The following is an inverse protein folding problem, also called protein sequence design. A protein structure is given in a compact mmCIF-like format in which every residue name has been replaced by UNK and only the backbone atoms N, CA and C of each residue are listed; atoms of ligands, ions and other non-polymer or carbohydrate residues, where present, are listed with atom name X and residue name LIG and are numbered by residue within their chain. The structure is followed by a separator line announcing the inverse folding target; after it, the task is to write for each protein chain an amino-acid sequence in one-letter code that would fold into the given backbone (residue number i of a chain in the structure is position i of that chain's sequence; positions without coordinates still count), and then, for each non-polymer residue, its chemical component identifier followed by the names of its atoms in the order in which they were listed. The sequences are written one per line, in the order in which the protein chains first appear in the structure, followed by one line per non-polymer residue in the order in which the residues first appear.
data_IF_001455806328
#
_entry.id   IF_001455806328
#
_cell.length_a   1.000
_cell.length_b   1.000
_cell.length_c   1.000
_cell.angle_alpha   90.00
_cell.angle_beta   90.00
_cell.angle_gamma   90.00
#
_symmetry.space_group_name_H-M   'P 1'
#
loop_
_entity.id
_entity.type
_entity.pdbx_description
1 polymer ?
#
# COMPACT_ATOMS: atom_id res chain seq x y z
N UNK A 1 20.50 -0.45 -13.36
CA UNK A 1 21.41 0.25 -12.11
C UNK A 1 21.45 -0.47 -10.63
N UNK A 2 22.12 -1.49 -10.42
CA UNK A 2 21.84 -2.19 -9.00
C UNK A 2 22.57 -1.11 -8.22
N UNK A 3 21.67 -0.55 -7.49
CA UNK A 3 22.28 0.50 -6.50
C UNK A 3 22.80 -0.05 -5.25
N UNK A 4 24.57 -0.10 -4.96
CA UNK A 4 25.31 -0.80 -3.87
C UNK A 4 24.96 -0.47 -2.57
N UNK A 5 23.92 -1.51 -2.07
CA UNK A 5 23.44 -1.32 -1.02
C UNK A 5 24.57 -0.71 0.59
N UNK A 6 24.39 0.76 0.68
CA UNK A 6 25.49 1.08 1.62
C UNK A 6 25.08 0.63 2.61
N UNK A 7 25.88 -0.43 3.84
CA UNK A 7 26.13 -0.59 5.45
C UNK A 7 26.26 0.26 6.06
N UNK A 8 25.75 -0.12 7.07
CA UNK A 8 25.67 1.31 8.56
C UNK A 8 25.03 1.42 9.14
N UNK A 9 24.69 2.85 10.15
CA UNK A 9 23.89 3.78 10.63
C UNK A 9 23.15 3.96 9.29
N UNK A 10 21.68 4.16 9.49
CA UNK A 10 20.88 5.07 8.69
C UNK A 10 19.68 5.29 9.42
N UNK A 11 18.97 6.19 8.88
CA UNK A 11 17.84 6.30 9.39
C UNK A 11 16.88 5.03 8.83
N UNK A 12 15.63 5.12 9.79
CA UNK A 12 15.19 3.73 9.21
C UNK A 12 14.08 5.04 8.43
N UNK A 13 13.98 3.98 7.41
CA UNK A 13 12.57 4.33 6.23
C UNK A 13 11.52 4.30 6.66
N UNK A 14 10.90 5.12 6.98
CA UNK A 14 9.51 5.66 8.07
C UNK A 14 8.62 5.87 6.63
N UNK A 15 7.22 5.30 6.79
CA UNK A 15 6.60 5.16 5.90
C UNK A 15 5.74 6.85 5.65
N UNK A 16 5.60 7.39 4.25
CA UNK A 16 4.75 8.54 3.65
C UNK A 16 3.55 8.24 3.81
N UNK A 17 2.56 8.89 4.50
CA UNK A 17 1.18 8.98 5.06
C UNK A 17 0.39 9.94 4.21
N UNK A 18 -0.17 8.94 3.04
CA UNK A 18 -1.43 10.28 2.29
C UNK A 18 -2.58 9.89 3.08
N UNK A 19 -3.24 10.92 3.02
CA UNK A 19 -4.54 11.23 3.11
C UNK A 19 -5.55 11.69 2.12
N UNK A 20 -6.67 11.36 1.78
CA UNK A 20 -7.37 11.69 1.04
C UNK A 20 -8.32 12.64 1.05
N UNK A 21 -8.49 13.79 0.12
CA UNK A 21 -9.40 15.16 0.65
C UNK A 21 -9.35 15.33 -0.96
N UNK A 22 -10.57 15.65 -1.15
CA UNK A 22 -11.21 16.54 -2.34
C UNK A 22 -10.45 18.20 -1.81
N UNK A 23 -9.59 18.81 -2.14
CA UNK A 23 -9.17 20.10 -1.50
C UNK A 23 -8.88 20.87 -2.90
N UNK A 24 -8.72 22.09 -2.90
CA UNK A 24 -8.59 23.84 -3.69
C UNK A 24 -7.61 24.51 -3.23
N UNK A 25 -6.04 24.56 -3.53
CA UNK A 25 -5.32 25.95 -3.12
C UNK A 25 -4.95 26.24 -4.13
N UNK A 26 -4.85 27.79 -4.38
CA UNK A 26 -4.75 28.42 -5.50
C UNK A 26 -5.39 28.14 -6.60
N UNK A 27 -6.75 28.21 -6.46
CA UNK A 27 -7.16 27.18 -7.99
C UNK A 27 -7.11 25.89 -8.27
N UNK A 28 -6.30 25.20 -7.64
CA UNK A 28 -5.71 24.01 -8.47
C UNK A 28 -6.19 22.91 -7.36
N UNK A 29 -6.56 21.95 -7.88
CA UNK A 29 -7.49 20.97 -7.22
C UNK A 29 -6.24 19.76 -6.78
N UNK A 30 -6.36 19.19 -5.49
CA UNK A 30 -5.87 18.23 -4.88
C UNK A 30 -6.34 17.56 -4.16
N UNK A 31 -6.10 16.25 -4.46
CA UNK A 31 -6.90 14.79 -3.98
C UNK A 31 -6.03 13.98 -2.91
N UNK A 32 -4.55 14.23 -2.45
CA UNK A 32 -3.81 13.62 -1.81
C UNK A 32 -2.98 14.53 -1.10
N UNK A 33 -3.11 14.49 0.07
CA UNK A 33 -2.60 15.41 0.59
C UNK A 33 -1.00 14.43 1.90
N UNK A 34 0.29 14.35 1.89
CA UNK A 34 1.00 13.76 2.64
C UNK A 34 1.18 14.96 4.02
N UNK A 35 1.00 13.99 5.13
CA UNK A 35 0.93 14.75 6.09
C UNK A 35 2.53 14.31 7.10
N UNK A 36 3.08 15.40 7.08
CA UNK A 36 4.10 15.39 8.09
C UNK A 36 3.64 16.21 9.61
N UNK A 37 4.62 14.57 9.91
CA UNK A 37 4.20 14.74 11.53
C UNK A 37 4.85 15.42 12.14
N UNK A 38 6.11 15.61 11.45
CA UNK A 38 7.17 16.46 12.43
C UNK A 38 6.22 18.15 12.65
N UNK A 39 6.06 18.25 11.21
CA UNK A 39 5.14 19.80 11.31
C UNK A 39 4.00 20.21 11.66
N UNK A 40 3.40 19.03 11.99
CA UNK A 40 2.13 18.82 11.63
C UNK A 40 1.17 19.94 10.81
N UNK A 41 1.62 19.51 9.37
CA UNK A 41 1.10 20.51 8.20
C UNK A 41 0.94 18.84 7.00
N UNK A 42 -0.11 18.97 6.15
CA UNK A 42 -0.54 18.96 5.45
C UNK A 42 -0.20 19.32 3.69
N UNK A 43 0.73 18.34 3.65
CA UNK A 43 1.36 19.32 2.14
C UNK A 43 0.76 18.57 0.72
N UNK A 44 -0.26 19.28 0.02
CA UNK A 44 -0.51 18.87 -0.90
C UNK A 44 0.70 17.69 -1.80
N UNK A 45 -0.22 17.29 -2.64
CA UNK A 45 0.68 16.24 -3.32
C UNK A 45 0.10 16.39 -4.89
N UNK A 46 0.41 16.69 -5.95
CA UNK A 46 0.32 16.99 -7.27
C UNK A 46 -0.41 15.93 -8.27
N UNK A 47 0.59 14.77 -8.13
CA UNK A 47 0.34 13.31 -8.51
C UNK A 47 -0.82 13.10 -8.52
N UNK A 48 -2.03 12.57 -9.21
CA UNK A 48 -3.46 12.01 -8.70
C UNK A 48 -3.30 10.37 -8.80
N UNK A 49 -2.15 9.89 -9.54
CA UNK A 49 -2.08 8.55 -8.74
C UNK A 49 -0.80 8.01 -8.38
N UNK A 50 -0.53 6.89 -7.62
CA UNK A 50 0.44 6.03 -7.27
C UNK A 50 0.69 4.82 -7.61
N UNK A 51 2.04 4.47 -8.19
CA UNK A 51 2.02 3.91 -8.97
C UNK A 51 3.06 2.60 -7.88
N UNK A 52 2.52 1.12 -7.86
CA UNK A 52 3.52 0.36 -6.78
C UNK A 52 3.15 -0.99 -6.30
N UNK A 53 3.54 -1.99 -5.90
CA UNK A 53 2.81 -2.91 -5.50
C UNK A 53 2.06 -2.77 -4.07
N UNK A 54 0.83 -3.45 -4.13
CA UNK A 54 0.00 -3.57 -2.58
C UNK A 54 0.42 -5.03 -2.01
N UNK A 55 0.64 -4.08 -0.97
CA UNK A 55 1.47 -4.76 0.06
C UNK A 55 0.98 -5.45 1.35
N UNK A 56 -0.26 -4.54 1.87
CA UNK A 56 -0.51 -4.86 2.91
C UNK A 56 -2.03 -4.12 3.10
N UNK A 57 -2.63 -4.80 3.84
CA UNK A 57 -4.58 -3.58 4.12
C UNK A 57 -4.69 -3.69 5.16
N UNK A 58 -4.38 -2.96 5.90
CA UNK A 58 -4.65 -2.98 7.78
C UNK A 58 -5.98 -2.31 8.07
N UNK A 59 -6.42 -2.37 9.55
CA UNK A 59 -7.36 -2.01 9.88
C UNK A 59 -7.02 -1.06 10.97
N UNK A 60 -7.04 0.06 11.77
CA UNK A 60 -7.00 0.90 12.43
C UNK A 60 -7.69 1.24 13.64
N UNK A 61 -7.40 1.28 14.14
CA UNK A 61 -9.05 2.38 15.19
C UNK A 61 -8.18 3.60 15.69
N UNK A 62 -8.73 4.76 15.64
CA UNK A 62 -8.25 5.27 16.25
C UNK A 62 -9.63 6.57 17.12
N UNK A 63 -8.97 6.65 18.23
CA UNK A 63 -10.06 7.60 19.07
C UNK A 63 -9.96 8.54 17.82
N UNK A 64 -11.11 9.00 18.06
CA UNK A 64 -11.96 10.87 17.53
C UNK A 64 -12.70 11.46 17.77
N UNK A 65 -12.61 11.97 18.70
CA UNK A 65 -13.78 13.17 19.25
C UNK A 65 -15.15 11.99 19.80
N UNK A 66 -14.45 10.55 20.76
CA UNK A 66 -14.95 9.74 21.56
C UNK A 66 -15.65 8.59 21.01
N UNK A 67 -15.44 8.52 19.65
CA UNK A 67 -15.84 7.63 18.85
C UNK A 67 -14.67 6.92 18.39
N UNK A 68 -14.86 5.19 18.33
CA UNK A 68 -13.98 4.03 17.35
C UNK A 68 -14.45 4.82 15.85
N UNK A 69 -13.19 5.11 15.39
CA UNK A 69 -12.86 5.63 13.86
C UNK A 69 -12.09 5.09 13.35
N UNK A 70 -12.73 3.51 12.49
CA UNK A 70 -11.85 2.21 12.12
C UNK A 70 -11.62 3.35 10.59
N UNK A 71 -9.56 2.90 10.56
CA UNK A 71 -9.27 3.40 9.30
C UNK A 71 -9.30 2.09 8.32
N UNK A 72 -9.08 2.60 6.85
CA UNK A 72 -8.34 1.29 6.39
C UNK A 72 -6.69 1.99 5.84
N UNK A 73 -5.86 1.20 6.34
CA UNK A 73 -4.27 1.91 5.61
C UNK A 73 -4.20 0.66 4.59
N UNK A 74 -3.97 1.32 3.50
CA UNK A 74 -3.37 0.58 2.08
C UNK A 74 -2.11 0.73 1.70
N UNK A 75 -1.45 0.28 1.85
CA UNK A 75 0.36 0.02 2.20
C UNK A 75 1.04 -0.49 0.99
N UNK A 76 1.33 0.69 -0.29
CA UNK A 76 2.02 0.43 -1.13
C UNK A 76 3.55 0.64 -1.48
N UNK A 77 3.85 -0.44 -1.85
CA UNK A 77 5.41 -0.24 -1.92
C UNK A 77 5.75 0.44 -3.57
N UNK A 78 6.18 1.73 -3.20
CA UNK A 78 7.00 2.26 -4.51
C UNK A 78 8.65 2.35 -4.38
N UNK A 79 8.61 3.36 -5.07
CA UNK A 79 10.21 4.30 -4.59
C UNK A 79 10.01 4.45 -3.00
N UNK A 80 9.27 4.62 -2.55
CA UNK A 80 9.14 4.37 -0.87
C UNK A 80 8.04 3.80 -0.46
N UNK A 81 8.05 3.26 0.95
CA UNK A 81 6.44 3.18 1.90
C UNK A 81 5.64 4.20 1.47
N UNK A 82 4.31 3.57 0.98
CA UNK A 82 3.28 4.84 0.74
C UNK A 82 2.21 4.25 1.97
N UNK A 83 1.52 4.86 2.93
CA UNK A 83 0.57 4.29 3.81
C UNK A 83 -0.43 5.30 3.26
N UNK A 84 -1.71 5.48 2.65
CA UNK A 84 -3.12 5.39 2.04
C UNK A 84 -3.70 5.59 3.11
N UNK A 85 -3.89 6.27 3.76
CA UNK A 85 -4.92 6.05 4.95
C UNK A 85 -6.16 7.18 4.88
N UNK A 86 -7.37 6.35 4.92
CA UNK A 86 -8.76 6.75 4.85
C UNK A 86 -10.18 6.38 5.74
N UNK A 87 -10.44 6.81 5.99
CA UNK A 87 -11.67 6.34 6.81
C UNK A 87 -12.48 5.19 5.81
N UNK A 88 -12.61 3.93 6.59
CA UNK A 88 -13.73 2.91 6.12
C UNK A 88 -14.46 2.75 5.54
N UNK A 89 -15.67 4.25 5.73
CA UNK A 89 -16.51 3.87 5.24
C UNK A 89 -16.79 5.28 4.43
N UNK A 90 -15.89 5.52 3.96
CA UNK A 90 -15.47 6.83 2.75
C UNK A 90 -15.91 6.30 1.35
N UNK A 91 -16.21 6.70 0.00
CA UNK A 91 -16.28 6.39 -1.24
C UNK A 91 -15.05 5.83 -1.47
N UNK A 92 -13.84 6.58 -0.99
CA UNK A 92 -12.49 6.16 -2.16
C UNK A 92 -12.35 4.80 -1.09
N UNK A 93 -12.69 4.65 -0.41
CA UNK A 93 -12.37 2.93 0.56
C UNK A 93 -13.38 2.29 -0.12
N UNK A 94 -14.41 2.26 -0.49
CA UNK A 94 -15.53 1.39 -0.94
C UNK A 94 -15.33 1.16 -1.90
N UNK A 95 -15.16 2.21 -3.16
CA UNK A 95 -14.50 2.29 -4.71
C UNK A 95 -12.79 1.12 -4.40
N UNK A 96 -11.91 2.09 -3.88
CA UNK A 96 -10.93 0.66 -3.76
C UNK A 96 -11.04 -0.72 -3.35
N UNK A 97 -11.80 -0.88 -2.16
CA UNK A 97 -12.14 -2.39 -1.74
C UNK A 97 -12.82 -3.14 -3.34
N UNK A 98 -13.60 -2.57 -3.63
CA UNK A 98 -14.90 -2.98 -4.86
C UNK A 98 -13.31 -3.34 -5.91
N UNK A 99 -12.85 -2.54 -6.58
CA UNK A 99 -11.92 -2.76 -7.36
C UNK A 99 -10.59 -3.49 -6.86
N UNK A 100 -10.51 -3.43 -5.97
CA UNK A 100 -9.07 -4.18 -5.30
C UNK A 100 -9.80 -5.52 -5.68
N UNK A 101 -10.84 -6.16 -5.02
CA UNK A 101 -11.66 -7.49 -5.18
C UNK A 101 -11.40 -8.20 -6.29
N UNK A 102 -11.48 -7.27 -7.57
CA UNK A 102 -11.40 -7.49 -8.74
C UNK A 102 -9.87 -7.28 -9.54
N UNK A 103 -9.00 -7.51 -8.66
CA UNK A 103 -7.64 -7.81 -9.18
C UNK A 103 -7.37 -9.05 -9.40
N UNK A 104 -6.69 -9.82 -9.89
CA UNK A 104 -6.38 -11.71 -10.31
C UNK A 104 -5.28 -11.54 -9.72
N UNK A 105 -3.95 -10.82 -9.36
CA UNK A 105 -2.60 -10.97 -9.30
C UNK A 105 -1.99 -9.92 -8.09
N UNK A 106 -2.01 -9.82 -7.52
CA UNK A 106 -1.44 -8.35 -6.74
C UNK A 106 0.27 -8.55 -6.38
N UNK A 107 0.82 -9.61 -6.96
CA UNK A 107 2.35 -9.88 -7.19
C UNK A 107 2.90 -8.68 -8.57
N UNK A 108 1.49 -8.21 -9.34
CA UNK A 108 1.69 -7.13 -10.31
C UNK A 108 1.56 -6.14 -9.51
N UNK A 109 2.40 -4.70 -9.99
CA UNK A 109 2.23 -3.41 -10.16
C UNK A 109 0.42 -2.54 -9.77
N UNK A 110 0.13 -2.55 -9.61
CA UNK A 110 -1.55 -1.29 -9.65
C UNK A 110 -1.19 0.23 -9.56
N UNK A 111 -1.83 1.05 -10.37
CA UNK A 111 -1.95 2.29 -10.13
C UNK A 111 -3.04 2.60 -9.35
N UNK A 112 -2.90 3.26 -8.31
CA UNK A 112 -4.02 3.70 -7.16
C UNK A 112 -4.28 5.42 -7.51
N UNK A 113 -5.37 5.41 -8.70
CA UNK A 113 -5.66 7.02 -8.48
C UNK A 113 -6.76 7.47 -8.00
N UNK A 114 -6.85 8.89 -7.22
CA UNK A 114 -7.46 9.41 -6.47
C UNK A 114 -8.30 9.98 -7.69
N UNK A 115 -9.84 10.22 -7.68
CA UNK A 115 -10.68 11.20 -8.69
C UNK A 115 -11.92 11.86 -8.01
N UNK A 116 -11.58 13.14 -8.18
CA UNK A 116 -12.82 14.06 -7.74
C UNK A 116 -14.41 13.50 -8.03
N UNK A 117 -14.83 13.44 -6.63
CA UNK A 117 -16.51 13.32 -7.50
C UNK A 117 -17.08 14.94 -7.09
N UNK A 118 -18.38 14.88 -6.70
CA UNK A 118 -19.20 16.08 -6.30
C UNK A 118 -18.79 16.63 -4.92
N UNK A 119 -18.74 17.60 -4.62
CA UNK A 119 -18.66 18.43 -3.26
C UNK A 119 -17.09 17.90 -2.94
N UNK A 120 -17.01 17.32 -1.82
CA UNK A 120 -15.90 16.94 -1.07
C UNK A 120 -15.84 15.37 -1.30
N UNK A 121 -16.18 14.83 -2.14
CA UNK A 121 -16.38 13.45 -2.24
C UNK A 121 -15.17 12.89 -3.44
N UNK A 122 -14.22 11.85 -2.99
CA UNK A 122 -13.24 11.32 -3.95
C UNK A 122 -13.54 9.94 -4.20
N UNK A 123 -12.82 9.14 -4.88
CA UNK A 123 -13.19 7.96 -5.28
C UNK A 123 -11.72 7.52 -5.98
N UNK A 124 -11.73 6.34 -4.99
CA UNK A 124 -10.56 5.38 -6.16
C UNK A 124 -10.43 4.57 -7.19
N UNK A 125 -9.57 5.02 -7.92
CA UNK A 125 -9.60 4.09 -9.45
C UNK A 125 -8.12 3.03 -9.55
N UNK A 126 -8.34 1.78 -9.63
CA UNK A 126 -7.15 1.00 -9.83
C UNK A 126 -6.83 0.46 -11.54
N UNK A 127 -6.02 0.87 -11.89
CA UNK A 127 -5.81 -0.09 -13.07
C UNK A 127 -4.34 -0.65 -13.16
N UNK A 128 -4.10 -1.31 -13.64
CA UNK A 128 -2.76 -2.32 -14.27
C UNK A 128 -2.10 -1.91 -14.59
N UNK A 129 -1.03 -1.41 -14.02
CA UNK A 129 -0.06 -0.79 -14.00
C UNK A 129 0.94 -0.76 -16.02
N UNK A 130 1.08 -2.22 -15.96
CA UNK A 130 1.47 -3.16 -17.15
C UNK A 130 0.61 -2.69 -18.39
N UNK A 131 -0.50 -2.80 -18.33
CA UNK A 131 -1.75 -2.57 -19.71
C UNK A 131 -2.20 -1.48 -19.49
N UNK A 132 -2.54 -0.42 -18.59
CA UNK A 132 -3.05 0.73 -18.16
C UNK A 132 -4.24 1.14 -18.21
N UNK A 133 -4.85 -0.42 -18.47
CA UNK A 133 -6.59 -0.87 -17.89
C UNK A 133 -7.17 -0.59 -16.76
N UNK A 134 -7.94 0.27 -16.50
CA UNK A 134 -9.29 0.43 -15.61
C UNK A 134 -9.45 -0.82 -15.42
N UNK A 135 -9.10 -1.51 -14.19
CA UNK A 135 -9.80 -2.84 -13.42
C UNK A 135 -10.99 -2.22 -12.56
N UNK A 136 -12.19 -2.62 -13.19
CA UNK A 136 -14.05 -2.23 -13.10
C UNK A 136 -14.38 -3.28 -11.88
N UNK A 137 -15.45 -3.07 -11.04
CA UNK A 137 -16.21 -3.12 -10.71
C UNK A 137 -17.50 -2.33 -10.43
N UNK A 138 -18.53 -3.13 -10.20
CA UNK A 138 -19.88 -2.43 -10.14
C UNK A 138 -20.14 -1.88 -8.45
N UNK A 139 -21.06 -0.85 -8.38
CA UNK A 139 -21.10 -0.11 -7.06
C UNK A 139 -21.90 -1.09 -6.51
N UNK A 140 -21.77 -1.65 -5.49
CA UNK A 140 -22.65 -2.07 -4.74
C UNK A 140 -22.46 -1.61 -2.75
N UNK A 141 -23.70 -1.07 -2.31
CA UNK A 141 -24.37 -0.16 -1.24
C UNK A 141 -24.13 -1.52 -0.03
N UNK A 142 -24.78 -2.71 -0.28
CA UNK A 142 -24.51 -3.70 0.51
C UNK A 142 -23.70 -4.57 0.39
N UNK A 143 -22.36 -4.34 -0.38
CA UNK A 143 -21.05 -5.68 -0.18
C UNK A 143 -20.97 -5.98 1.20
N UNK A 144 -20.79 -7.31 1.43
CA UNK A 144 -19.69 -7.72 2.19
C UNK A 144 -18.05 -6.91 2.33
N UNK A 145 -17.86 -5.70 3.11
CA UNK A 145 -17.01 -5.13 3.59
C UNK A 145 -16.01 -5.77 4.24
N UNK A 146 -16.19 -6.34 4.95
CA UNK A 146 -15.51 -6.83 6.00
C UNK A 146 -15.09 -7.97 5.24
N UNK A 147 -15.54 -9.11 4.37
CA UNK A 147 -15.30 -10.56 3.72
C UNK A 147 -14.48 -9.98 2.49
N UNK A 148 -14.83 -8.82 2.08
CA UNK A 148 -13.51 -8.32 0.56
C UNK A 148 -12.33 -8.34 1.55
N UNK A 149 -12.56 -6.98 2.93
CA UNK A 149 -11.18 -7.01 3.27
C UNK A 149 -10.43 -8.04 3.72
N UNK A 150 -11.06 -8.98 4.11
CA UNK A 150 -10.41 -10.30 4.66
C UNK A 150 -9.80 -11.04 3.48
N UNK A 151 -10.80 -11.21 2.40
CA UNK A 151 -10.02 -11.67 1.29
C UNK A 151 -9.11 -11.40 0.47
N UNK A 152 -8.81 -9.69 0.68
CA UNK A 152 -8.00 -9.38 0.02
C UNK A 152 -6.07 -9.45 1.07
N UNK A 153 -6.78 -9.13 2.53
CA UNK A 153 -5.57 -9.45 3.30
C UNK A 153 -5.01 -10.93 3.04
N UNK A 154 -5.56 -11.74 2.56
CA UNK A 154 -5.50 -13.28 3.35
C UNK A 154 -4.71 -13.28 1.85
N UNK A 155 -5.27 -13.33 0.18
CA UNK A 155 -4.33 -12.96 -0.73
C UNK A 155 -2.69 -12.45 -0.60
N UNK A 156 -2.82 -10.99 -0.06
CA UNK A 156 -1.75 -10.44 0.17
C UNK A 156 -0.66 -11.52 1.10
N UNK A 157 -1.58 -11.64 1.70
CA UNK A 157 -0.42 -12.39 3.25
C UNK A 157 0.37 -13.62 2.64
N UNK A 158 -0.58 -14.63 1.23
CA UNK A 158 0.23 -15.75 0.51
C UNK A 158 1.23 -15.51 -0.18
N UNK A 159 1.00 -13.75 -0.60
CA UNK A 159 2.19 -13.65 -1.68
C UNK A 159 3.60 -13.15 -0.36
N UNK A 160 3.08 -12.83 1.00
CA UNK A 160 4.53 -12.62 1.45
C UNK A 160 5.10 -13.89 2.16
N UNK A 161 4.42 -14.77 1.98
CA UNK A 161 5.33 -16.07 2.45
C UNK A 161 5.90 -17.17 1.09
N UNK A 162 5.43 -16.80 0.07
CA UNK A 162 5.14 -17.89 -0.99
C UNK A 162 7.16 -17.43 -1.51
N UNK A 163 8.42 -16.33 -0.63
CA UNK A 163 8.74 -15.79 -1.10
C UNK A 163 9.82 -16.50 -0.11
N UNK A 164 9.39 -17.31 1.08
CA UNK A 164 10.57 -17.91 2.07
C UNK A 164 11.52 -19.35 1.91
N UNK A 165 10.68 -19.91 0.34
CA UNK A 165 11.32 -21.35 0.14
C UNK A 165 12.30 -21.18 -1.23
N UNK A 166 13.61 -21.04 -0.63
CA UNK A 166 14.56 -21.30 -1.14
C UNK A 166 16.24 -20.72 -0.86
N UNK A 167 16.87 -21.19 -0.07
CA UNK A 167 17.88 -21.04 0.03
C UNK A 167 18.83 -21.43 1.40
N UNK A 168 18.24 -23.17 1.38
CA UNK A 168 19.15 -23.69 2.64
C UNK A 168 20.14 -24.78 1.73
N UNK A 169 21.41 -24.29 1.95
CA UNK A 169 22.57 -25.78 1.81
C UNK A 169 23.51 -25.78 1.01
N UNK A 170 24.21 -24.68 1.02
CA UNK A 170 25.62 -25.75 0.42
C UNK A 170 26.92 -24.46 1.31
N UNK A 171 27.01 -25.32 2.81
CA UNK A 171 27.63 -24.82 3.72
C UNK A 171 29.07 -25.81 2.99
N UNK A 172 30.45 -25.26 3.30
CA UNK A 172 31.90 -25.28 2.46
C UNK A 172 32.41 -26.96 3.02
N UNK A 173 33.65 -27.02 2.09
CA UNK A 173 34.13 -28.07 2.14
C UNK A 173 34.44 -29.17 3.57
N UNK A 174 34.55 -30.44 3.55
CA UNK A 174 35.45 -30.72 4.54
C UNK A 174 37.13 -31.13 4.30
N UNK A 175 37.82 -30.44 5.97
CA UNK A 175 39.04 -30.35 5.43
C UNK A 175 39.23 -31.57 6.34
N UNK A 176 40.17 -32.37 5.48
CA UNK A 176 41.15 -33.77 5.51
C UNK A 176 42.15 -33.47 6.61
N UNK A 177 41.57 -33.79 8.33
CA UNK A 177 42.76 -33.99 9.20
C UNK A 177 43.79 -34.86 8.72
N UNK A 178 45.52 -34.11 8.25
CA UNK A 178 46.69 -34.93 8.42
C UNK A 178 46.62 -35.64 9.69
N UNK A 179 46.86 -37.03 9.87
CA UNK A 179 47.51 -37.75 11.12
C UNK A 179 49.11 -38.01 10.90
N UNK A 180 49.58 -37.15 11.54
CA UNK A 180 50.76 -37.88 11.88
C UNK A 180 51.27 -37.95 13.30
N UNK A 181 51.22 -39.40 13.52
CA UNK A 181 52.39 -39.65 14.55
C UNK A 181 52.00 -40.99 15.13
N UNK A 182 53.03 -41.96 14.82
CA UNK A 182 54.24 -42.69 15.49
C UNK A 182 55.18 -43.65 15.04
#
# INVERSE_FOLDING_TARGET
MNSEIKLGLCNPPEPIFLYVKNGELSGELFLWYQYDINNNQTIPVQQRGLTGYLQNLRLTSKEFKGKDNMKLDIVIASDEIYVIRTGIETNFAKTFLLAASQVDNFSKPLIIAATPGEENVVFCRIYDAITKNRIRSEWDKNADWAGIISNIQSRLAKLSSGNSTTTQNSMLPSHRQDAISR
#
